data_IF_023498755011
#
_entry.id   IF_023498755011
#
_cell.length_a   1.000
_cell.length_b   1.000
_cell.length_c   1.000
_cell.angle_alpha   90.00
_cell.angle_beta   90.00
_cell.angle_gamma   90.00
#
_symmetry.space_group_name_H-M   'P 1'
#
loop_
_entity.id
_entity.type
_entity.pdbx_description
1 polymer ?
2 non-polymer ?
3 water ?
#
# COMPACT_ATOMS: atom_id res chain seq x y z
N UNK A 2 -19.19 4.53 -19.34
CA UNK A 2 -20.35 3.95 -18.63
C UNK A 2 -20.32 4.44 -17.17
N UNK A 3 -19.36 4.00 -16.37
CA UNK A 3 -19.25 4.43 -14.95
C UNK A 3 -18.83 5.89 -14.87
N UNK A 4 -19.33 6.56 -13.85
CA UNK A 4 -19.05 7.98 -13.59
C UNK A 4 -18.52 8.10 -12.17
N UNK A 5 -17.67 9.08 -11.96
CA UNK A 5 -17.21 9.48 -10.63
C UNK A 5 -18.39 10.08 -9.88
N UNK A 6 -18.84 9.49 -8.74
CA UNK A 6 -19.93 10.07 -7.97
C UNK A 6 -19.55 11.43 -7.38
N UNK A 7 -20.54 12.29 -7.14
CA UNK A 7 -20.37 13.57 -6.42
C UNK A 7 -20.22 13.28 -4.93
N UNK A 8 -19.28 13.94 -4.23
CA UNK A 8 -19.24 13.84 -2.75
C UNK A 8 -20.57 14.37 -2.22
N UNK A 9 -21.15 13.80 -1.15
CA UNK A 9 -22.34 14.37 -0.52
C UNK A 9 -22.12 15.62 0.35
N UNK A 10 -20.92 16.17 0.41
CA UNK A 10 -20.52 17.25 1.35
C UNK A 10 -19.29 17.95 0.75
N UNK A 11 -18.94 19.13 1.28
CA UNK A 11 -17.80 19.93 0.80
C UNK A 11 -16.50 19.19 1.12
N UNK A 12 -15.42 19.49 0.41
CA UNK A 12 -14.11 18.82 0.63
C UNK A 12 -13.65 19.06 2.07
N UNK A 13 -14.03 20.19 2.71
CA UNK A 13 -13.57 20.53 4.08
C UNK A 13 -14.61 20.12 5.15
N UNK A 14 -15.70 19.45 4.76
CA UNK A 14 -16.80 19.07 5.66
C UNK A 14 -16.34 18.13 6.77
N UNK A 15 -15.32 17.30 6.54
CA UNK A 15 -14.91 16.29 7.54
C UNK A 15 -13.72 16.80 8.38
N UNK A 16 -13.36 18.07 8.26
CA UNK A 16 -12.30 18.69 9.11
C UNK A 16 -12.85 18.79 10.52
N UNK A 17 -12.00 18.68 11.58
CA UNK A 17 -10.56 18.47 11.43
C UNK A 17 -10.12 17.01 11.36
N UNK A 18 -11.05 16.09 11.08
CA UNK A 18 -10.78 14.64 11.19
C UNK A 18 -10.01 14.22 9.95
N UNK A 19 -10.55 14.53 8.79
CA UNK A 19 -9.94 14.20 7.47
C UNK A 19 -9.75 15.56 6.83
N UNK A 20 -8.52 15.82 6.37
CA UNK A 20 -8.11 17.11 5.81
C UNK A 20 -8.75 17.29 4.44
N UNK A 21 -9.01 18.54 4.09
CA UNK A 21 -9.69 18.90 2.83
C UNK A 21 -8.76 18.63 1.64
N UNK A 22 -7.44 18.76 1.82
CA UNK A 22 -6.49 18.51 0.71
C UNK A 22 -6.57 17.04 0.34
N UNK A 23 -6.56 16.15 1.33
CA UNK A 23 -6.69 14.70 1.09
C UNK A 23 -8.04 14.42 0.47
N UNK A 24 -9.14 14.98 0.99
CA UNK A 24 -10.49 14.62 0.46
C UNK A 24 -10.52 14.95 -1.03
N UNK A 25 -9.96 16.09 -1.43
CA UNK A 25 -9.97 16.52 -2.86
C UNK A 25 -9.14 15.54 -3.71
N UNK A 26 -7.91 15.25 -3.30
CA UNK A 26 -7.01 14.39 -4.11
C UNK A 26 -7.62 12.99 -4.16
N UNK A 27 -8.07 12.50 -3.01
CA UNK A 27 -8.61 11.13 -2.86
C UNK A 27 -9.77 10.90 -3.83
N UNK A 28 -10.63 11.88 -3.95
CA UNK A 28 -11.86 11.75 -4.76
C UNK A 28 -11.52 12.10 -6.21
N UNK A 29 -10.90 13.24 -6.43
CA UNK A 29 -10.75 13.83 -7.79
C UNK A 29 -9.62 13.16 -8.55
N UNK A 30 -8.64 12.56 -7.87
CA UNK A 30 -7.50 11.89 -8.55
C UNK A 30 -7.59 10.39 -8.39
N UNK A 31 -7.46 9.85 -7.17
CA UNK A 31 -7.41 8.38 -6.95
C UNK A 31 -8.71 7.75 -7.43
N UNK A 32 -9.84 8.17 -6.89
CA UNK A 32 -11.13 7.56 -7.32
C UNK A 32 -11.33 7.77 -8.84
N UNK A 33 -11.12 8.98 -9.33
CA UNK A 33 -11.24 9.28 -10.78
C UNK A 33 -10.39 8.32 -11.61
N UNK A 34 -9.15 7.99 -11.19
CA UNK A 34 -8.26 7.03 -11.92
C UNK A 34 -8.91 5.66 -12.01
N UNK A 35 -9.53 5.18 -10.93
CA UNK A 35 -10.17 3.84 -10.92
C UNK A 35 -11.35 3.82 -11.90
N UNK A 36 -12.11 4.91 -11.95
CA UNK A 36 -13.26 5.01 -12.92
C UNK A 36 -12.74 4.92 -14.36
N UNK A 37 -11.73 5.71 -14.71
CA UNK A 37 -11.13 5.74 -16.08
C UNK A 37 -10.68 4.34 -16.47
N UNK A 38 -9.95 3.66 -15.59
CA UNK A 38 -9.37 2.35 -15.92
C UNK A 38 -10.45 1.29 -15.94
N UNK A 39 -11.48 1.40 -15.09
CA UNK A 39 -12.63 0.47 -15.09
C UNK A 39 -13.39 0.59 -16.41
N UNK A 40 -13.61 1.81 -16.87
CA UNK A 40 -14.33 2.09 -18.14
C UNK A 40 -13.55 1.48 -19.32
N UNK A 41 -12.23 1.57 -19.31
CA UNK A 41 -11.35 1.00 -20.37
C UNK A 41 -11.46 -0.54 -20.33
N UNK A 42 -11.60 -1.14 -19.16
CA UNK A 42 -11.69 -2.61 -19.09
C UNK A 42 -13.05 -3.05 -19.64
N UNK A 43 -14.14 -2.32 -19.37
CA UNK A 43 -15.51 -2.89 -19.59
C UNK A 43 -16.17 -2.35 -20.89
N UNK A 44 -15.59 -1.35 -21.56
CA UNK A 44 -16.25 -0.65 -22.70
C UNK A 44 -16.70 -1.68 -23.74
N UNK A 45 -17.97 -1.59 -24.16
CA UNK A 45 -18.61 -2.45 -25.17
C UNK A 45 -18.82 -3.90 -24.73
N UNK A 46 -18.58 -4.25 -23.46
CA UNK A 46 -18.80 -5.62 -22.91
C UNK A 46 -20.21 -5.74 -22.31
N UNK A 47 -20.58 -6.96 -21.92
CA UNK A 47 -21.74 -7.28 -21.03
C UNK A 47 -21.69 -6.40 -19.78
N UNK A 48 -20.51 -6.29 -19.17
CA UNK A 48 -20.36 -5.70 -17.80
C UNK A 48 -20.71 -4.22 -17.84
N UNK A 49 -20.70 -3.62 -19.03
CA UNK A 49 -20.88 -2.16 -19.21
C UNK A 49 -22.25 -1.67 -18.70
N UNK A 50 -23.28 -2.53 -18.63
CA UNK A 50 -24.66 -2.14 -18.22
C UNK A 50 -25.04 -2.73 -16.85
N UNK A 51 -24.10 -3.40 -16.16
CA UNK A 51 -24.33 -3.97 -14.81
C UNK A 51 -23.92 -2.98 -13.72
N UNK A 52 -24.53 -3.07 -12.55
CA UNK A 52 -24.12 -2.26 -11.37
C UNK A 52 -22.71 -2.69 -10.97
N UNK A 53 -21.91 -1.78 -10.41
CA UNK A 53 -20.55 -2.16 -9.97
C UNK A 53 -20.67 -3.22 -8.88
N UNK A 54 -21.70 -3.19 -8.03
CA UNK A 54 -21.86 -4.19 -6.94
C UNK A 54 -22.02 -5.58 -7.55
N UNK A 55 -22.80 -5.73 -8.64
CA UNK A 55 -22.98 -7.09 -9.24
C UNK A 55 -21.68 -7.52 -9.91
N UNK A 56 -20.93 -6.60 -10.51
CA UNK A 56 -19.63 -6.90 -11.15
C UNK A 56 -18.71 -7.45 -10.06
N UNK A 57 -18.58 -6.74 -8.93
CA UNK A 57 -17.57 -7.09 -7.88
C UNK A 57 -18.01 -8.36 -7.14
N UNK A 58 -19.32 -8.54 -6.90
CA UNK A 58 -19.89 -9.77 -6.28
C UNK A 58 -19.57 -10.99 -7.15
N UNK A 59 -19.48 -10.81 -8.47
CA UNK A 59 -19.36 -11.93 -9.44
C UNK A 59 -17.97 -11.93 -10.09
N UNK A 60 -16.95 -11.39 -9.42
CA UNK A 60 -15.60 -11.23 -10.02
C UNK A 60 -15.07 -12.58 -10.54
N UNK A 61 -15.34 -13.66 -9.80
CA UNK A 61 -14.82 -15.03 -10.05
C UNK A 61 -15.31 -15.55 -11.41
N UNK A 62 -16.23 -14.85 -12.06
CA UNK A 62 -16.78 -15.21 -13.38
C UNK A 62 -16.51 -14.11 -14.41
N UNK A 63 -15.66 -13.13 -14.12
CA UNK A 63 -15.16 -12.19 -15.16
C UNK A 63 -14.01 -12.87 -15.91
N UNK A 64 -13.94 -12.79 -17.26
CA UNK A 64 -12.89 -13.48 -18.02
C UNK A 64 -11.48 -12.94 -17.77
N UNK A 65 -10.47 -13.84 -17.86
CA UNK A 65 -9.05 -13.64 -17.47
C UNK A 65 -8.44 -12.41 -18.14
N UNK A 66 -8.83 -12.05 -19.36
CA UNK A 66 -8.23 -10.88 -20.08
C UNK A 66 -8.44 -9.57 -19.30
N UNK A 67 -9.56 -9.39 -18.58
CA UNK A 67 -9.86 -8.13 -17.84
C UNK A 67 -10.07 -8.38 -16.33
N UNK A 68 -10.04 -9.61 -15.84
CA UNK A 68 -10.32 -9.93 -14.42
C UNK A 68 -9.47 -9.06 -13.49
N UNK A 69 -8.16 -8.94 -13.73
CA UNK A 69 -7.26 -8.17 -12.82
C UNK A 69 -7.62 -6.68 -12.87
N UNK A 70 -7.84 -6.11 -14.06
CA UNK A 70 -8.22 -4.69 -14.23
C UNK A 70 -9.57 -4.44 -13.53
N UNK A 71 -10.51 -5.38 -13.60
CA UNK A 71 -11.85 -5.18 -12.99
C UNK A 71 -11.72 -5.39 -11.48
N UNK A 72 -10.92 -6.36 -11.05
CA UNK A 72 -10.69 -6.59 -9.61
C UNK A 72 -10.17 -5.29 -9.00
N UNK A 73 -9.15 -4.75 -9.60
CA UNK A 73 -8.40 -3.61 -8.99
C UNK A 73 -9.23 -2.34 -9.15
N UNK A 74 -9.68 -2.03 -10.35
CA UNK A 74 -10.34 -0.73 -10.65
C UNK A 74 -11.83 -0.76 -10.33
N UNK A 75 -12.54 -1.86 -10.65
CA UNK A 75 -13.89 -2.15 -10.17
C UNK A 75 -13.96 -2.10 -8.66
N UNK A 76 -13.04 -2.81 -8.00
CA UNK A 76 -12.86 -2.73 -6.54
C UNK A 76 -12.67 -1.30 -6.10
N UNK A 77 -11.71 -0.59 -6.71
CA UNK A 77 -11.42 0.81 -6.33
C UNK A 77 -12.66 1.68 -6.48
N UNK A 78 -13.40 1.51 -7.57
CA UNK A 78 -14.62 2.31 -7.81
C UNK A 78 -15.68 1.99 -6.75
N UNK A 79 -16.01 0.71 -6.50
CA UNK A 79 -17.04 0.37 -5.50
C UNK A 79 -16.61 0.82 -4.10
N UNK A 80 -15.36 0.51 -3.72
CA UNK A 80 -14.89 0.77 -2.33
C UNK A 80 -14.93 2.27 -2.06
N UNK A 81 -14.45 3.10 -2.98
CA UNK A 81 -14.44 4.57 -2.74
C UNK A 81 -15.88 5.09 -2.78
N UNK A 82 -16.74 4.58 -3.67
CA UNK A 82 -18.16 5.00 -3.74
C UNK A 82 -18.84 4.76 -2.39
N UNK A 83 -18.62 3.58 -1.80
CA UNK A 83 -19.20 3.25 -0.47
C UNK A 83 -18.58 4.16 0.59
N UNK A 84 -17.28 4.35 0.53
CA UNK A 84 -16.57 5.16 1.56
C UNK A 84 -17.17 6.57 1.62
N UNK A 85 -17.35 7.26 0.49
CA UNK A 85 -17.88 8.64 0.56
C UNK A 85 -19.25 8.64 1.25
N UNK A 86 -20.10 7.63 1.00
CA UNK A 86 -21.50 7.57 1.49
C UNK A 86 -21.51 7.23 2.98
N UNK A 87 -20.45 6.57 3.45
CA UNK A 87 -20.39 6.07 4.84
C UNK A 87 -19.68 7.09 5.75
N UNK A 88 -19.26 8.24 5.22
CA UNK A 88 -18.72 9.36 6.03
C UNK A 88 -19.79 10.45 6.10
N UNK A 89 -19.80 11.17 7.21
CA UNK A 89 -20.76 12.29 7.38
C UNK A 89 -20.17 13.33 8.30
N UNK A 90 -20.44 14.60 8.02
CA UNK A 90 -20.12 15.70 8.93
C UNK A 90 -21.07 15.83 10.13
N UNK A 91 -22.11 15.00 10.16
CA UNK A 91 -23.18 15.00 11.19
C UNK A 91 -23.32 13.61 11.80
N UNK A 92 -22.20 12.94 12.11
CA UNK A 92 -22.14 11.56 12.64
C UNK A 92 -22.84 11.55 14.00
N UNK A 93 -23.75 10.60 14.24
CA UNK A 93 -24.35 10.38 15.59
C UNK A 93 -24.29 8.89 15.90
N UNK A 94 -23.65 8.49 17.01
CA UNK A 94 -23.47 7.07 17.38
C UNK A 94 -24.78 6.52 17.95
N UNK A 95 -25.73 6.18 17.09
CA UNK A 95 -26.98 5.52 17.52
C UNK A 95 -27.54 4.71 16.36
N UNK A 96 -28.61 3.97 16.62
CA UNK A 96 -29.36 3.28 15.57
C UNK A 96 -29.21 1.77 15.64
N UNK A 97 -29.75 1.10 14.63
CA UNK A 97 -29.95 -0.37 14.56
C UNK A 97 -28.61 -1.07 14.79
N UNK A 98 -27.60 -0.68 14.01
CA UNK A 98 -26.30 -1.39 14.07
C UNK A 98 -25.57 -1.04 15.36
N UNK A 99 -25.53 0.20 15.79
CA UNK A 99 -24.91 0.57 17.09
C UNK A 99 -25.49 -0.33 18.20
N UNK A 100 -26.80 -0.54 18.21
CA UNK A 100 -27.46 -1.41 19.23
C UNK A 100 -26.98 -2.86 19.05
N UNK A 101 -26.91 -3.36 17.80
CA UNK A 101 -26.46 -4.76 17.52
C UNK A 101 -25.01 -4.92 17.98
N UNK A 102 -24.17 -3.91 17.75
CA UNK A 102 -22.74 -3.91 18.16
C UNK A 102 -22.66 -4.02 19.69
N UNK A 103 -23.37 -3.15 20.40
CA UNK A 103 -23.43 -3.18 21.88
C UNK A 103 -23.85 -4.58 22.36
N UNK A 104 -24.82 -5.22 21.72
CA UNK A 104 -25.31 -6.57 22.11
C UNK A 104 -24.19 -7.59 21.88
N UNK A 105 -23.52 -7.51 20.73
CA UNK A 105 -22.59 -8.60 20.32
C UNK A 105 -21.25 -8.41 21.02
N UNK A 106 -20.70 -7.19 21.04
CA UNK A 106 -19.36 -6.91 21.66
C UNK A 106 -19.48 -6.53 23.14
N UNK A 107 -20.67 -6.14 23.61
CA UNK A 107 -20.86 -5.66 24.99
C UNK A 107 -20.90 -4.14 25.08
N UNK A 108 -20.07 -3.45 24.30
CA UNK A 108 -20.01 -1.96 24.22
C UNK A 108 -19.38 -1.51 22.90
N UNK A 109 -19.61 -0.24 22.54
CA UNK A 109 -19.05 0.37 21.32
C UNK A 109 -17.52 0.47 21.48
N UNK A 110 -17.03 0.76 22.68
CA UNK A 110 -15.57 0.90 22.93
C UNK A 110 -14.84 -0.44 22.70
N UNK A 111 -15.41 -1.59 23.07
CA UNK A 111 -14.82 -2.93 22.78
C UNK A 111 -14.85 -3.22 21.26
N UNK A 112 -15.92 -2.85 20.58
CA UNK A 112 -16.02 -2.99 19.10
C UNK A 112 -14.90 -2.17 18.46
N UNK A 113 -14.74 -0.93 18.89
CA UNK A 113 -13.73 0.02 18.36
C UNK A 113 -12.32 -0.50 18.62
N UNK A 114 -12.09 -1.12 19.76
CA UNK A 114 -10.76 -1.70 20.06
C UNK A 114 -10.44 -2.81 19.05
N UNK A 115 -11.37 -3.72 18.79
CA UNK A 115 -11.15 -4.84 17.84
C UNK A 115 -10.95 -4.30 16.42
N UNK A 116 -11.75 -3.31 16.03
CA UNK A 116 -11.67 -2.74 14.65
C UNK A 116 -10.30 -2.06 14.49
N UNK A 117 -9.90 -1.27 15.47
CA UNK A 117 -8.65 -0.48 15.45
C UNK A 117 -7.45 -1.42 15.40
N UNK A 118 -7.53 -2.52 16.13
CA UNK A 118 -6.46 -3.56 16.16
C UNK A 118 -6.32 -4.21 14.78
N UNK A 119 -7.43 -4.67 14.19
CA UNK A 119 -7.41 -5.33 12.86
C UNK A 119 -7.02 -4.31 11.78
N UNK A 120 -7.49 -3.06 11.87
CA UNK A 120 -7.18 -2.05 10.85
C UNK A 120 -5.68 -1.73 10.93
N UNK A 121 -5.12 -1.68 12.15
CA UNK A 121 -3.69 -1.35 12.40
C UNK A 121 -2.79 -2.47 11.85
N UNK A 122 -3.29 -3.70 11.88
CA UNK A 122 -2.55 -4.94 11.54
C UNK A 122 -2.66 -5.28 10.05
N UNK A 123 -3.48 -4.58 9.24
CA UNK A 123 -3.48 -4.77 7.77
C UNK A 123 -2.13 -4.26 7.26
N UNK A 124 -1.27 -5.16 6.78
CA UNK A 124 0.09 -4.80 6.30
C UNK A 124 0.02 -4.46 4.81
N UNK A 125 0.55 -3.30 4.46
CA UNK A 125 0.41 -2.77 3.09
C UNK A 125 -0.93 -2.10 2.91
N UNK A 126 -1.36 -1.99 1.66
CA UNK A 126 -2.60 -1.27 1.25
C UNK A 126 -3.80 -2.18 1.51
N UNK A 127 -4.92 -1.61 1.92
CA UNK A 127 -6.16 -2.40 1.99
C UNK A 127 -7.23 -1.66 2.74
N UNK A 128 -8.22 -2.41 3.21
CA UNK A 128 -9.46 -1.89 3.79
C UNK A 128 -9.82 -2.73 5.02
N UNK A 129 -10.39 -2.09 6.03
CA UNK A 129 -11.02 -2.79 7.17
C UNK A 129 -12.52 -2.72 6.95
N UNK A 130 -13.24 -3.78 7.32
CA UNK A 130 -14.68 -3.92 7.00
C UNK A 130 -15.47 -4.38 8.21
N UNK A 131 -16.71 -3.92 8.31
CA UNK A 131 -17.74 -4.56 9.16
C UNK A 131 -18.69 -5.26 8.20
N UNK A 132 -18.81 -6.59 8.34
CA UNK A 132 -19.64 -7.39 7.40
C UNK A 132 -20.73 -8.12 8.18
N UNK A 133 -21.76 -8.52 7.47
CA UNK A 133 -22.79 -9.44 8.02
C UNK A 133 -22.41 -10.83 7.53
N UNK A 134 -22.30 -11.80 8.43
CA UNK A 134 -22.09 -13.21 8.01
C UNK A 134 -22.78 -14.13 9.00
N UNK A 135 -23.65 -15.00 8.51
CA UNK A 135 -24.28 -16.04 9.36
C UNK A 135 -25.05 -15.34 10.49
N UNK A 136 -25.76 -14.26 10.16
CA UNK A 136 -26.71 -13.59 11.08
C UNK A 136 -26.00 -12.79 12.17
N UNK A 137 -24.69 -12.59 12.06
CA UNK A 137 -23.90 -11.84 13.07
C UNK A 137 -22.98 -10.87 12.33
N UNK A 138 -22.34 -10.00 13.11
CA UNK A 138 -21.38 -9.00 12.58
C UNK A 138 -19.96 -9.54 12.73
N UNK A 139 -19.11 -9.22 11.76
CA UNK A 139 -17.72 -9.70 11.74
C UNK A 139 -16.85 -8.55 11.24
N UNK A 140 -15.68 -8.39 11.81
CA UNK A 140 -14.66 -7.42 11.34
C UNK A 140 -13.65 -8.20 10.53
N UNK A 141 -13.39 -7.78 9.30
CA UNK A 141 -12.42 -8.45 8.40
C UNK A 141 -11.57 -7.36 7.75
N UNK A 142 -10.36 -7.70 7.28
CA UNK A 142 -9.60 -6.74 6.46
C UNK A 142 -9.29 -7.44 5.14
N UNK A 143 -9.09 -6.66 4.09
CA UNK A 143 -8.74 -7.18 2.76
C UNK A 143 -7.54 -6.42 2.22
N UNK A 144 -6.77 -7.03 1.29
CA UNK A 144 -5.68 -6.35 0.61
C UNK A 144 -6.14 -5.50 -0.58
N UNK A 145 -5.43 -4.39 -0.83
CA UNK A 145 -5.53 -3.60 -2.08
C UNK A 145 -6.99 -3.16 -2.28
N UNK A 146 -7.69 -3.54 -3.34
CA UNK A 146 -9.12 -3.12 -3.47
C UNK A 146 -10.04 -4.35 -3.42
N UNK A 147 -9.61 -5.44 -2.79
CA UNK A 147 -10.50 -6.64 -2.65
C UNK A 147 -11.65 -6.28 -1.69
N UNK A 148 -12.80 -6.84 -1.94
CA UNK A 148 -14.08 -6.47 -1.32
C UNK A 148 -14.70 -7.78 -0.85
N UNK A 149 -15.18 -7.88 0.41
CA UNK A 149 -15.75 -9.12 0.91
C UNK A 149 -17.00 -9.59 0.16
N UNK A 150 -17.65 -8.71 -0.60
CA UNK A 150 -18.79 -9.08 -1.47
C UNK A 150 -18.37 -10.18 -2.43
N UNK A 151 -17.14 -10.17 -2.90
CA UNK A 151 -16.61 -11.20 -3.84
C UNK A 151 -16.63 -12.58 -3.17
N UNK A 152 -16.48 -12.64 -1.85
CA UNK A 152 -16.48 -13.92 -1.07
C UNK A 152 -17.87 -14.19 -0.45
N UNK A 153 -18.88 -13.41 -0.84
CA UNK A 153 -20.30 -13.66 -0.48
C UNK A 153 -20.68 -13.08 0.86
N UNK A 154 -19.92 -12.12 1.40
CA UNK A 154 -20.25 -11.42 2.68
C UNK A 154 -20.61 -9.95 2.41
N UNK A 155 -21.69 -9.47 3.01
CA UNK A 155 -22.19 -8.11 2.71
C UNK A 155 -21.55 -7.11 3.65
N UNK A 156 -20.81 -6.11 3.12
CA UNK A 156 -20.23 -5.10 4.00
C UNK A 156 -21.28 -4.03 4.38
N UNK A 157 -21.16 -3.50 5.57
CA UNK A 157 -22.00 -2.37 6.04
C UNK A 157 -21.16 -1.19 6.52
N UNK A 158 -19.86 -1.35 6.73
CA UNK A 158 -18.97 -0.22 7.01
C UNK A 158 -17.61 -0.58 6.43
N UNK A 159 -16.84 0.40 5.97
CA UNK A 159 -15.47 0.12 5.51
C UNK A 159 -14.61 1.32 5.84
N UNK A 160 -13.31 1.09 5.85
CA UNK A 160 -12.35 2.10 6.26
C UNK A 160 -11.07 1.89 5.45
N UNK A 161 -10.67 2.94 4.75
CA UNK A 161 -9.53 2.89 3.81
C UNK A 161 -8.23 2.98 4.62
N UNK A 162 -7.35 2.02 4.49
CA UNK A 162 -6.03 2.09 5.16
C UNK A 162 -4.91 2.12 4.13
N UNK A 163 -5.22 2.44 2.86
CA UNK A 163 -4.17 2.88 1.91
C UNK A 163 -3.53 4.12 2.48
N UNK A 164 -2.21 4.25 2.37
CA UNK A 164 -1.49 5.42 2.94
C UNK A 164 -2.01 6.72 2.31
N UNK A 165 -2.49 6.69 1.06
CA UNK A 165 -3.03 7.95 0.46
C UNK A 165 -4.19 8.49 1.30
N UNK A 166 -4.90 7.65 2.03
CA UNK A 166 -6.09 8.08 2.79
C UNK A 166 -5.72 8.95 3.99
N UNK A 167 -4.51 8.86 4.52
CA UNK A 167 -4.17 9.53 5.79
C UNK A 167 -2.77 10.14 5.83
N UNK A 168 -1.93 9.99 4.81
CA UNK A 168 -0.51 10.36 4.95
C UNK A 168 -0.34 11.87 5.09
N UNK A 169 -1.10 12.68 4.34
CA UNK A 169 -0.84 14.14 4.40
C UNK A 169 -1.08 14.67 5.80
N UNK A 170 -2.08 14.18 6.52
CA UNK A 170 -2.42 14.73 7.86
C UNK A 170 -1.70 13.93 8.95
N UNK A 171 -1.62 12.61 8.83
CA UNK A 171 -1.26 11.70 9.94
C UNK A 171 0.12 11.08 9.72
N UNK A 172 0.67 11.19 8.52
CA UNK A 172 1.91 10.48 8.12
C UNK A 172 1.80 9.04 8.63
N UNK A 173 2.81 8.53 9.33
CA UNK A 173 2.86 7.10 9.73
C UNK A 173 1.83 6.74 10.81
N UNK A 174 1.15 7.70 11.44
CA UNK A 174 0.30 7.48 12.66
C UNK A 174 -1.10 6.95 12.31
N UNK A 175 -1.15 5.74 11.77
CA UNK A 175 -2.40 5.10 11.35
C UNK A 175 -3.36 5.05 12.54
N UNK A 176 -2.93 4.70 13.79
CA UNK A 176 -3.88 4.67 14.90
C UNK A 176 -4.61 5.99 15.19
N UNK A 177 -3.94 7.14 15.03
CA UNK A 177 -4.56 8.48 15.19
C UNK A 177 -5.62 8.69 14.09
N UNK A 178 -5.36 8.19 12.89
CA UNK A 178 -6.31 8.27 11.75
C UNK A 178 -7.57 7.47 12.09
N UNK A 179 -7.38 6.23 12.59
CA UNK A 179 -8.48 5.30 12.98
C UNK A 179 -9.30 6.00 14.06
N UNK A 180 -8.62 6.64 15.02
CA UNK A 180 -9.25 7.43 16.09
C UNK A 180 -10.18 8.50 15.53
N UNK A 181 -9.73 9.20 14.51
CA UNK A 181 -10.47 10.32 13.88
C UNK A 181 -11.71 9.79 13.15
N UNK A 182 -11.60 8.62 12.54
CA UNK A 182 -12.67 8.01 11.73
C UNK A 182 -13.99 7.94 12.52
N UNK A 183 -13.93 7.57 13.80
CA UNK A 183 -15.17 7.35 14.57
C UNK A 183 -16.01 8.62 14.59
N UNK A 184 -15.37 9.79 14.49
CA UNK A 184 -16.06 11.10 14.56
C UNK A 184 -16.86 11.37 13.28
N UNK A 185 -16.62 10.65 12.19
CA UNK A 185 -17.27 10.96 10.87
C UNK A 185 -17.98 9.72 10.27
N UNK A 186 -18.22 8.69 11.04
CA UNK A 186 -18.98 7.51 10.53
C UNK A 186 -20.44 7.87 10.34
N UNK A 187 -20.99 7.57 9.15
CA UNK A 187 -22.43 7.80 8.85
C UNK A 187 -23.19 6.55 9.30
N UNK A 188 -23.58 6.48 10.58
CA UNK A 188 -24.27 5.31 11.17
C UNK A 188 -25.66 5.18 10.55
N UNK A 189 -26.24 6.26 10.02
CA UNK A 189 -27.52 6.19 9.28
C UNK A 189 -27.34 5.32 8.04
N UNK A 190 -26.26 5.51 7.30
CA UNK A 190 -25.98 4.71 6.07
C UNK A 190 -25.64 3.27 6.49
N UNK A 191 -24.89 3.08 7.56
CA UNK A 191 -24.54 1.72 8.06
C UNK A 191 -25.85 0.96 8.32
N UNK A 192 -26.81 1.59 8.98
CA UNK A 192 -28.14 0.99 9.26
C UNK A 192 -28.87 0.66 7.95
N UNK A 193 -28.82 1.58 6.98
CA UNK A 193 -29.46 1.37 5.67
C UNK A 193 -28.89 0.09 5.05
N UNK A 194 -27.57 -0.07 5.03
CA UNK A 194 -26.90 -1.23 4.37
C UNK A 194 -27.22 -2.51 5.14
N UNK A 195 -27.20 -2.46 6.47
CA UNK A 195 -27.52 -3.61 7.34
C UNK A 195 -28.97 -4.05 7.13
N UNK A 196 -29.91 -3.11 7.20
CA UNK A 196 -31.35 -3.45 7.13
C UNK A 196 -31.69 -3.98 5.73
N UNK A 197 -30.95 -3.59 4.69
CA UNK A 197 -31.09 -4.14 3.32
C UNK A 197 -30.77 -5.65 3.29
N UNK A 198 -30.09 -6.24 4.28
CA UNK A 198 -29.69 -7.69 4.28
C UNK A 198 -30.78 -8.61 4.87
N UNK B 2 18.62 -7.57 18.58
CA UNK B 2 19.63 -8.06 17.64
C UNK B 2 19.82 -6.99 16.57
N UNK B 3 18.83 -6.79 15.71
CA UNK B 3 18.97 -5.88 14.53
C UNK B 3 18.91 -4.43 14.97
N UNK B 4 19.63 -3.58 14.24
CA UNK B 4 19.76 -2.14 14.57
C UNK B 4 19.35 -1.32 13.36
N UNK B 5 18.82 -0.14 13.64
CA UNK B 5 18.47 0.83 12.58
C UNK B 5 19.77 1.45 12.10
N UNK B 6 20.15 1.27 10.82
CA UNK B 6 21.41 1.82 10.35
C UNK B 6 21.26 3.34 10.22
N UNK B 7 22.34 4.06 10.38
CA UNK B 7 22.35 5.52 10.16
C UNK B 7 22.32 5.79 8.65
N UNK B 8 21.71 6.90 8.26
CA UNK B 8 21.75 7.35 6.85
C UNK B 8 23.17 7.78 6.53
N UNK B 9 23.63 7.57 5.29
CA UNK B 9 24.93 8.04 4.84
C UNK B 9 24.98 9.53 4.45
N UNK B 10 23.92 10.30 4.69
CA UNK B 10 23.76 11.70 4.24
C UNK B 10 22.73 12.38 5.18
N UNK B 11 22.65 13.70 5.09
CA UNK B 11 21.66 14.53 5.81
C UNK B 11 20.28 14.22 5.25
N UNK B 12 19.24 14.35 6.07
CA UNK B 12 17.82 14.23 5.60
C UNK B 12 17.56 15.11 4.38
N UNK B 13 18.23 16.26 4.25
CA UNK B 13 17.90 17.21 3.16
C UNK B 13 18.86 17.05 1.99
N UNK B 14 19.76 16.07 2.03
CA UNK B 14 20.84 15.90 1.01
C UNK B 14 20.23 15.57 -0.35
N UNK B 15 19.05 14.97 -0.42
CA UNK B 15 18.48 14.51 -1.72
C UNK B 15 17.46 15.53 -2.27
N UNK B 16 17.34 16.71 -1.64
CA UNK B 16 16.44 17.78 -2.15
C UNK B 16 17.05 18.30 -3.44
N UNK B 17 16.26 18.71 -4.45
CA UNK B 17 14.80 18.73 -4.39
C UNK B 17 14.10 17.48 -4.92
N UNK B 18 14.82 16.36 -4.99
CA UNK B 18 14.27 15.12 -5.60
C UNK B 18 13.40 14.39 -4.58
N UNK B 19 13.93 14.08 -3.38
CA UNK B 19 13.18 13.53 -2.23
C UNK B 19 13.20 14.56 -1.11
N UNK B 20 12.05 14.80 -0.48
CA UNK B 20 11.90 15.89 0.51
C UNK B 20 12.52 15.46 1.85
N UNK B 21 13.06 16.42 2.60
CA UNK B 21 13.72 16.13 3.90
C UNK B 21 12.72 15.59 4.93
N UNK B 22 11.45 16.02 4.88
CA UNK B 22 10.41 15.58 5.86
C UNK B 22 10.15 14.10 5.68
N UNK B 23 10.08 13.67 4.43
CA UNK B 23 9.88 12.25 4.04
C UNK B 23 11.08 11.46 4.49
N UNK B 24 12.29 11.93 4.19
CA UNK B 24 13.50 11.14 4.54
C UNK B 24 13.51 10.90 6.05
N UNK B 25 13.22 11.94 6.84
CA UNK B 25 13.27 11.76 8.31
C UNK B 25 12.20 10.76 8.77
N UNK B 26 10.96 10.89 8.33
CA UNK B 26 9.84 10.02 8.78
C UNK B 26 10.10 8.61 8.26
N UNK B 27 10.59 8.49 7.03
CA UNK B 27 10.77 7.20 6.34
C UNK B 27 11.81 6.38 7.10
N UNK B 28 12.89 7.02 7.47
CA UNK B 28 13.99 6.37 8.21
C UNK B 28 13.64 6.22 9.70
N UNK B 29 13.36 7.34 10.38
CA UNK B 29 13.28 7.40 11.86
C UNK B 29 12.01 6.74 12.37
N UNK B 30 10.94 6.67 11.57
CA UNK B 30 9.67 6.06 12.02
C UNK B 30 9.44 4.73 11.29
N UNK B 31 9.23 4.72 9.99
CA UNK B 31 8.84 3.48 9.26
C UNK B 31 9.92 2.41 9.42
N UNK B 32 11.14 2.72 9.06
CA UNK B 32 12.25 1.73 9.09
C UNK B 32 12.44 1.32 10.56
N UNK B 33 12.44 2.28 11.46
CA UNK B 33 12.58 1.95 12.91
C UNK B 33 11.50 0.94 13.37
N UNK B 34 10.23 1.14 13.01
CA UNK B 34 9.11 0.20 13.28
C UNK B 34 9.43 -1.20 12.76
N UNK B 35 9.97 -1.37 11.55
CA UNK B 35 10.31 -2.71 10.99
C UNK B 35 11.35 -3.38 11.88
N UNK B 36 12.35 -2.61 12.32
CA UNK B 36 13.43 -3.16 13.20
C UNK B 36 12.81 -3.64 14.52
N UNK B 37 11.95 -2.82 15.10
CA UNK B 37 11.28 -3.16 16.38
C UNK B 37 10.48 -4.45 16.24
N UNK B 38 9.67 -4.59 15.20
CA UNK B 38 8.76 -5.76 15.03
C UNK B 38 9.59 -6.99 14.65
N UNK B 39 10.64 -6.79 13.88
CA UNK B 39 11.51 -7.90 13.47
C UNK B 39 12.20 -8.46 14.72
N UNK B 40 12.73 -7.60 15.59
CA UNK B 40 13.41 -8.07 16.84
C UNK B 40 12.42 -8.85 17.71
N UNK B 41 11.19 -8.37 17.85
CA UNK B 41 10.10 -9.04 18.60
C UNK B 41 9.88 -10.46 18.05
N UNK B 42 9.80 -10.61 16.73
CA UNK B 42 9.47 -11.89 16.07
C UNK B 42 10.64 -12.89 16.20
N UNK B 43 11.89 -12.45 16.15
CA UNK B 43 13.03 -13.42 16.16
C UNK B 43 13.53 -13.63 17.59
N UNK B 44 13.15 -12.79 18.55
CA UNK B 44 13.64 -12.86 19.95
C UNK B 44 13.54 -14.32 20.44
N UNK B 45 14.66 -14.91 20.85
CA UNK B 45 14.66 -16.25 21.47
C UNK B 45 14.56 -17.37 20.45
N UNK B 46 14.74 -17.10 19.16
CA UNK B 46 14.64 -18.15 18.11
C UNK B 46 16.02 -18.35 17.49
N UNK B 47 16.18 -19.33 16.61
CA UNK B 47 17.47 -19.59 15.93
C UNK B 47 17.69 -18.57 14.81
N UNK B 48 16.74 -17.66 14.56
CA UNK B 48 16.91 -16.54 13.58
C UNK B 48 17.71 -15.39 14.17
N UNK B 49 17.80 -15.31 15.50
CA UNK B 49 18.36 -14.15 16.23
C UNK B 49 19.80 -13.87 15.76
N UNK B 50 20.58 -14.89 15.45
CA UNK B 50 22.02 -14.75 15.15
C UNK B 50 22.27 -14.70 13.63
N UNK B 51 21.21 -14.74 12.82
CA UNK B 51 21.34 -14.78 11.35
C UNK B 51 21.40 -13.34 10.80
N UNK B 52 22.14 -13.14 9.73
CA UNK B 52 22.12 -11.86 8.97
C UNK B 52 20.73 -11.70 8.34
N UNK B 53 20.30 -10.47 8.16
CA UNK B 53 18.96 -10.23 7.57
C UNK B 53 18.96 -10.77 6.14
N UNK B 54 20.08 -10.71 5.38
CA UNK B 54 20.11 -11.29 3.99
C UNK B 54 19.88 -12.80 4.06
N UNK B 55 20.48 -13.51 5.05
CA UNK B 55 20.30 -14.99 5.21
C UNK B 55 18.84 -15.27 5.56
N UNK B 56 18.22 -14.46 6.42
CA UNK B 56 16.79 -14.69 6.81
C UNK B 56 15.93 -14.50 5.57
N UNK B 57 16.07 -13.38 4.86
CA UNK B 57 15.15 -13.11 3.71
C UNK B 57 15.36 -14.15 2.59
N UNK B 58 16.61 -14.56 2.34
CA UNK B 58 16.98 -15.57 1.32
C UNK B 58 16.26 -16.89 1.62
N UNK B 59 16.18 -17.25 2.90
CA UNK B 59 15.68 -18.54 3.41
C UNK B 59 14.32 -18.36 4.09
N UNK B 60 13.50 -17.40 3.65
CA UNK B 60 12.24 -17.05 4.34
C UNK B 60 11.31 -18.26 4.29
N UNK B 61 11.38 -19.05 3.23
CA UNK B 61 10.48 -20.20 3.01
C UNK B 61 10.70 -21.24 4.11
N UNK B 62 11.85 -21.25 4.79
CA UNK B 62 12.19 -22.20 5.90
C UNK B 62 11.86 -21.67 7.30
N UNK B 63 11.39 -20.43 7.41
CA UNK B 63 11.04 -19.79 8.72
C UNK B 63 9.80 -20.47 9.24
N UNK B 64 9.76 -20.85 10.54
CA UNK B 64 8.56 -21.46 11.14
C UNK B 64 7.23 -20.71 10.91
N UNK B 65 6.15 -21.48 10.75
CA UNK B 65 4.87 -20.96 10.23
C UNK B 65 4.32 -19.87 11.15
N UNK B 66 4.60 -19.96 12.45
CA UNK B 66 3.95 -19.09 13.47
C UNK B 66 4.60 -17.70 13.44
N UNK B 67 5.82 -17.55 12.92
CA UNK B 67 6.44 -16.20 12.78
C UNK B 67 6.73 -15.85 11.30
N UNK B 68 6.32 -16.67 10.34
CA UNK B 68 6.78 -16.44 8.93
C UNK B 68 6.22 -15.09 8.43
N UNK B 69 4.98 -14.78 8.72
CA UNK B 69 4.42 -13.49 8.20
C UNK B 69 5.12 -12.29 8.84
N UNK B 70 5.35 -12.30 10.14
CA UNK B 70 6.06 -11.22 10.86
C UNK B 70 7.45 -11.04 10.27
N UNK B 71 8.15 -12.13 9.99
CA UNK B 71 9.53 -12.04 9.46
C UNK B 71 9.50 -11.60 7.98
N UNK B 72 8.61 -12.17 7.19
CA UNK B 72 8.43 -11.76 5.77
C UNK B 72 8.22 -10.24 5.71
N UNK B 73 7.33 -9.73 6.53
CA UNK B 73 6.93 -8.31 6.45
C UNK B 73 8.01 -7.42 7.07
N UNK B 74 8.46 -7.74 8.28
CA UNK B 74 9.36 -6.83 9.06
C UNK B 74 10.83 -7.08 8.69
N UNK B 75 11.20 -8.33 8.40
CA UNK B 75 12.54 -8.67 7.87
C UNK B 75 12.73 -8.04 6.51
N UNK B 76 11.73 -8.22 5.64
CA UNK B 76 11.67 -7.58 4.30
C UNK B 76 11.81 -6.10 4.48
N UNK B 77 11.02 -5.50 5.37
CA UNK B 77 11.08 -4.05 5.59
C UNK B 77 12.47 -3.59 5.99
N UNK B 78 13.09 -4.28 6.94
CA UNK B 78 14.45 -3.93 7.40
C UNK B 78 15.46 -4.04 6.24
N UNK B 79 15.52 -5.19 5.57
CA UNK B 79 16.46 -5.38 4.45
C UNK B 79 16.22 -4.35 3.34
N UNK B 80 14.97 -4.19 2.92
CA UNK B 80 14.66 -3.32 1.76
C UNK B 80 15.00 -1.89 2.12
N UNK B 81 14.66 -1.40 3.33
CA UNK B 81 15.00 0.02 3.64
C UNK B 81 16.51 0.17 3.82
N UNK B 82 17.16 -0.84 4.40
CA UNK B 82 18.63 -0.81 4.56
C UNK B 82 19.32 -0.66 3.20
N UNK B 83 18.90 -1.42 2.19
CA UNK B 83 19.47 -1.36 0.84
C UNK B 83 19.12 0.01 0.22
N UNK B 84 17.87 0.42 0.36
CA UNK B 84 17.39 1.70 -0.23
C UNK B 84 18.27 2.89 0.20
N UNK B 85 18.55 3.06 1.48
CA UNK B 85 19.36 4.21 1.95
C UNK B 85 20.74 4.18 1.29
N UNK B 86 21.37 2.99 1.19
CA UNK B 86 22.74 2.83 0.61
C UNK B 86 22.72 3.10 -0.90
N UNK B 87 21.59 2.93 -1.58
CA UNK B 87 21.48 2.99 -3.06
C UNK B 87 21.04 4.37 -3.50
N UNK B 88 20.97 5.32 -2.57
CA UNK B 88 20.67 6.74 -2.87
C UNK B 88 21.93 7.54 -2.59
N UNK B 89 22.11 8.60 -3.35
CA UNK B 89 23.32 9.45 -3.23
C UNK B 89 22.95 10.84 -3.70
N UNK B 90 23.46 11.91 -3.04
CA UNK B 90 23.27 13.26 -3.55
C UNK B 90 24.08 13.55 -4.82
N UNK B 91 25.13 12.79 -5.10
CA UNK B 91 26.04 13.18 -6.22
C UNK B 91 26.35 11.95 -7.07
N UNK B 92 25.28 11.21 -7.39
CA UNK B 92 25.05 10.15 -8.42
C UNK B 92 25.75 10.50 -9.75
N UNK B 93 26.68 9.65 -10.22
CA UNK B 93 27.19 9.68 -11.62
C UNK B 93 26.70 8.43 -12.34
N UNK B 94 26.07 8.58 -13.50
CA UNK B 94 25.56 7.44 -14.32
C UNK B 94 26.71 6.86 -15.13
N UNK B 95 27.54 6.04 -14.49
CA UNK B 95 28.64 5.32 -15.15
C UNK B 95 28.95 4.10 -14.30
N UNK B 96 29.82 3.24 -14.78
CA UNK B 96 30.28 2.07 -14.03
C UNK B 96 29.82 0.78 -14.68
N UNK B 97 30.08 -0.31 -14.01
CA UNK B 97 29.92 -1.66 -14.59
C UNK B 97 28.47 -1.89 -15.02
N UNK B 98 27.52 -1.57 -14.14
CA UNK B 98 26.10 -1.94 -14.39
C UNK B 98 25.54 -0.98 -15.45
N UNK B 99 25.88 0.31 -15.41
CA UNK B 99 25.41 1.23 -16.49
C UNK B 99 25.86 0.66 -17.85
N UNK B 100 27.08 0.15 -17.95
CA UNK B 100 27.60 -0.38 -19.24
C UNK B 100 26.79 -1.63 -19.64
N UNK B 101 26.53 -2.54 -18.69
CA UNK B 101 25.72 -3.77 -18.90
C UNK B 101 24.30 -3.38 -19.30
N UNK B 102 23.73 -2.34 -18.70
CA UNK B 102 22.34 -1.90 -19.05
C UNK B 102 22.31 -1.41 -20.49
N UNK B 103 23.29 -0.62 -20.88
CA UNK B 103 23.38 -0.03 -22.25
C UNK B 103 23.45 -1.17 -23.26
N UNK B 104 24.19 -2.22 -22.92
CA UNK B 104 24.41 -3.39 -23.80
C UNK B 104 23.09 -4.14 -23.97
N UNK B 105 22.30 -4.25 -22.90
CA UNK B 105 21.09 -5.10 -22.91
C UNK B 105 19.88 -4.31 -23.42
N UNK B 106 19.68 -3.06 -22.98
CA UNK B 106 18.49 -2.26 -23.34
C UNK B 106 18.78 -1.33 -24.51
N UNK B 107 20.06 -1.14 -24.87
CA UNK B 107 20.48 -0.21 -25.94
C UNK B 107 20.88 1.15 -25.42
N UNK B 108 20.13 1.70 -24.47
CA UNK B 108 20.43 3.02 -23.85
C UNK B 108 19.97 2.97 -22.39
N UNK B 109 20.58 3.81 -21.55
CA UNK B 109 20.01 4.14 -20.22
C UNK B 109 18.57 4.63 -20.41
N UNK B 110 18.28 5.45 -21.41
CA UNK B 110 16.92 6.03 -21.52
C UNK B 110 15.90 4.91 -21.78
N UNK B 111 16.26 3.89 -22.54
CA UNK B 111 15.35 2.74 -22.79
C UNK B 111 15.13 1.96 -21.48
N UNK B 112 16.19 1.71 -20.73
CA UNK B 112 16.12 1.04 -19.41
C UNK B 112 15.16 1.80 -18.49
N UNK B 113 15.32 3.12 -18.39
CA UNK B 113 14.53 3.96 -17.46
C UNK B 113 13.04 3.92 -17.81
N UNK B 114 12.70 3.89 -19.11
CA UNK B 114 11.28 3.81 -19.55
C UNK B 114 10.68 2.46 -19.15
N UNK B 115 11.41 1.34 -19.26
CA UNK B 115 10.86 0.02 -18.88
C UNK B 115 10.71 -0.01 -17.35
N UNK B 116 11.74 0.43 -16.63
CA UNK B 116 11.72 0.51 -15.15
C UNK B 116 10.52 1.34 -14.70
N UNK B 117 10.34 2.54 -15.25
CA UNK B 117 9.23 3.43 -14.87
C UNK B 117 7.88 2.78 -15.16
N UNK B 118 7.73 2.11 -16.31
CA UNK B 118 6.46 1.44 -16.69
C UNK B 118 6.11 0.38 -15.65
N UNK B 119 7.04 -0.52 -15.33
CA UNK B 119 6.80 -1.58 -14.32
C UNK B 119 6.57 -0.97 -12.93
N UNK B 120 7.37 0.01 -12.50
CA UNK B 120 7.22 0.68 -11.19
C UNK B 120 5.82 1.33 -11.09
N UNK B 121 5.33 1.95 -12.16
CA UNK B 121 4.03 2.65 -12.15
C UNK B 121 2.90 1.61 -12.14
N UNK B 122 3.13 0.43 -12.72
CA UNK B 122 2.13 -0.66 -12.84
C UNK B 122 1.95 -1.43 -11.53
N UNK B 123 2.88 -1.37 -10.57
CA UNK B 123 2.75 -2.13 -9.30
C UNK B 123 1.52 -1.59 -8.57
N UNK B 124 0.47 -2.39 -8.47
CA UNK B 124 -0.78 -1.96 -7.80
C UNK B 124 -0.68 -2.20 -6.30
N UNK B 125 -1.05 -1.22 -5.49
CA UNK B 125 -0.85 -1.27 -4.04
C UNK B 125 0.60 -1.00 -3.66
N UNK B 126 1.00 -1.47 -2.49
CA UNK B 126 2.33 -1.26 -1.89
C UNK B 126 3.34 -2.23 -2.51
N UNK B 127 4.55 -1.77 -2.74
CA UNK B 127 5.62 -2.68 -3.16
C UNK B 127 6.88 -1.97 -3.55
N UNK B 128 7.68 -2.67 -4.34
CA UNK B 128 9.03 -2.28 -4.76
C UNK B 128 9.22 -2.63 -6.22
N UNK B 129 10.01 -1.82 -6.91
CA UNK B 129 10.55 -2.21 -8.22
C UNK B 129 12.03 -2.52 -8.04
N UNK B 130 12.53 -3.47 -8.83
CA UNK B 130 13.89 -4.01 -8.68
C UNK B 130 14.58 -4.16 -10.01
N UNK B 131 15.89 -3.95 -9.97
CA UNK B 131 16.84 -4.52 -10.96
C UNK B 131 17.52 -5.69 -10.28
N UNK B 132 17.40 -6.86 -10.90
CA UNK B 132 18.00 -8.08 -10.33
C UNK B 132 18.93 -8.72 -11.36
N UNK B 133 19.84 -9.52 -10.83
CA UNK B 133 20.62 -10.54 -11.58
C UNK B 133 19.92 -11.87 -11.32
N UNK B 134 19.45 -12.46 -12.42
CA UNK B 134 18.79 -13.78 -12.44
C UNK B 134 19.73 -14.69 -13.24
N UNK B 135 20.57 -15.49 -12.57
CA UNK B 135 21.47 -16.44 -13.26
C UNK B 135 22.27 -15.64 -14.31
N UNK B 136 22.94 -14.58 -13.86
CA UNK B 136 23.89 -13.77 -14.65
C UNK B 136 23.21 -12.73 -15.55
N UNK B 137 21.89 -12.77 -15.77
CA UNK B 137 21.21 -11.83 -16.69
C UNK B 137 20.50 -10.74 -15.89
N UNK B 138 20.49 -9.50 -16.36
CA UNK B 138 19.75 -8.40 -15.67
C UNK B 138 18.28 -8.48 -16.02
N UNK B 139 17.40 -8.23 -15.05
CA UNK B 139 15.93 -8.24 -15.25
C UNK B 139 15.32 -7.17 -14.33
N UNK B 140 14.23 -6.57 -14.75
CA UNK B 140 13.39 -5.69 -13.89
C UNK B 140 12.20 -6.50 -13.43
N UNK B 141 11.94 -6.50 -12.12
CA UNK B 141 10.75 -7.19 -11.55
C UNK B 141 10.16 -6.22 -10.53
N UNK B 142 8.90 -6.45 -10.15
CA UNK B 142 8.30 -5.71 -9.01
C UNK B 142 7.76 -6.74 -8.03
N UNK B 143 7.68 -6.37 -6.76
CA UNK B 143 7.17 -7.28 -5.71
C UNK B 143 6.12 -6.55 -4.91
N UNK B 144 5.18 -7.28 -4.27
CA UNK B 144 4.24 -6.65 -3.33
C UNK B 144 4.82 -6.43 -1.93
N UNK B 145 4.29 -5.40 -1.24
CA UNK B 145 4.52 -5.17 0.21
C UNK B 145 6.02 -5.14 0.49
N UNK B 146 6.57 -6.02 1.33
CA UNK B 146 8.05 -6.03 1.57
C UNK B 146 8.69 -7.30 1.03
N UNK B 147 8.05 -7.99 0.09
CA UNK B 147 8.64 -9.17 -0.57
C UNK B 147 9.92 -8.74 -1.29
N UNK B 148 10.91 -9.62 -1.30
CA UNK B 148 12.27 -9.34 -1.86
C UNK B 148 12.61 -10.47 -2.83
N UNK B 149 13.17 -10.17 -4.03
CA UNK B 149 13.49 -11.22 -5.00
C UNK B 149 14.58 -12.17 -4.51
N UNK B 150 15.36 -11.79 -3.47
CA UNK B 150 16.38 -12.68 -2.87
C UNK B 150 15.72 -13.99 -2.39
N UNK B 151 14.48 -13.93 -1.92
CA UNK B 151 13.70 -15.10 -1.47
C UNK B 151 13.56 -16.12 -2.62
N UNK B 152 13.49 -15.66 -3.88
CA UNK B 152 13.30 -16.51 -5.08
C UNK B 152 14.64 -16.77 -5.78
N UNK B 153 15.78 -16.54 -5.11
CA UNK B 153 17.15 -16.73 -5.63
C UNK B 153 17.52 -15.77 -6.75
N UNK B 154 17.07 -14.50 -6.69
CA UNK B 154 17.54 -13.43 -7.63
C UNK B 154 18.22 -12.36 -6.79
N UNK B 155 19.38 -11.85 -7.22
CA UNK B 155 20.16 -10.90 -6.38
C UNK B 155 19.72 -9.50 -6.74
N UNK B 156 19.17 -8.70 -5.82
CA UNK B 156 18.83 -7.31 -6.16
C UNK B 156 20.12 -6.48 -6.21
N UNK B 157 20.16 -5.56 -7.16
CA UNK B 157 21.26 -4.57 -7.26
C UNK B 157 20.72 -3.15 -7.26
N UNK B 158 19.44 -2.94 -7.51
CA UNK B 158 18.81 -1.61 -7.38
C UNK B 158 17.37 -1.88 -6.94
N UNK B 159 16.85 -1.04 -6.09
CA UNK B 159 15.42 -1.10 -5.72
C UNK B 159 14.87 0.31 -5.59
N UNK B 160 13.55 0.33 -5.60
CA UNK B 160 12.77 1.56 -5.65
C UNK B 160 11.46 1.34 -4.88
N UNK B 161 11.27 2.13 -3.85
CA UNK B 161 10.12 1.99 -2.93
C UNK B 161 8.92 2.62 -3.61
N UNK B 162 7.84 1.87 -3.85
CA UNK B 162 6.61 2.54 -4.36
C UNK B 162 5.47 2.38 -3.35
N UNK B 163 5.78 2.10 -2.07
CA UNK B 163 4.80 2.41 -1.01
C UNK B 163 4.49 3.92 -1.06
N UNK B 164 3.25 4.29 -0.81
CA UNK B 164 2.81 5.71 -0.85
C UNK B 164 3.59 6.54 0.17
N UNK B 165 3.97 5.97 1.32
CA UNK B 165 4.73 6.75 2.34
C UNK B 165 6.05 7.27 1.75
N UNK B 166 6.58 6.65 0.71
CA UNK B 166 7.87 7.03 0.11
C UNK B 166 7.76 8.36 -0.68
N UNK B 167 6.57 8.74 -1.14
CA UNK B 167 6.42 9.86 -2.09
C UNK B 167 5.22 10.77 -1.84
N UNK B 168 4.31 10.43 -0.92
CA UNK B 168 3.00 11.10 -0.88
C UNK B 168 3.21 12.56 -0.45
N UNK B 169 4.10 12.86 0.52
CA UNK B 169 4.19 14.23 1.09
C UNK B 169 4.54 15.21 -0.02
N UNK B 170 5.48 14.85 -0.88
CA UNK B 170 5.97 15.74 -1.96
C UNK B 170 5.14 15.58 -3.23
N UNK B 171 4.76 14.36 -3.65
CA UNK B 171 4.25 14.11 -5.01
C UNK B 171 2.77 13.67 -5.00
N UNK B 172 2.22 13.42 -3.81
CA UNK B 172 0.82 12.90 -3.66
C UNK B 172 0.65 11.74 -4.64
N UNK B 173 -0.39 11.77 -5.49
CA UNK B 173 -0.73 10.63 -6.38
C UNK B 173 0.23 10.48 -7.55
N UNK B 174 1.12 11.44 -7.81
CA UNK B 174 1.94 11.51 -9.05
C UNK B 174 3.17 10.61 -8.93
N UNK B 175 2.94 9.29 -8.81
CA UNK B 175 4.06 8.31 -8.73
C UNK B 175 5.00 8.50 -9.94
N UNK B 176 4.55 8.81 -11.20
CA UNK B 176 5.51 9.00 -12.30
C UNK B 176 6.52 10.14 -12.12
N UNK B 177 6.12 11.23 -11.47
CA UNK B 177 7.05 12.35 -11.15
C UNK B 177 8.10 11.87 -10.14
N UNK B 178 7.66 11.12 -9.13
CA UNK B 178 8.58 10.49 -8.13
C UNK B 178 9.62 9.61 -8.84
N UNK B 179 9.16 8.69 -9.72
CA UNK B 179 10.09 7.78 -10.45
C UNK B 179 11.11 8.62 -11.24
N UNK B 180 10.63 9.68 -11.91
CA UNK B 180 11.47 10.65 -12.63
C UNK B 180 12.56 11.22 -11.77
N UNK B 181 12.23 11.63 -10.55
CA UNK B 181 13.15 12.28 -9.61
C UNK B 181 14.18 11.27 -9.07
N UNK B 182 13.80 10.01 -8.93
CA UNK B 182 14.71 8.92 -8.48
C UNK B 182 16.01 8.85 -9.30
N UNK B 183 15.98 9.01 -10.63
CA UNK B 183 17.19 8.83 -11.47
C UNK B 183 18.29 9.81 -11.06
N UNK B 184 17.91 10.96 -10.50
CA UNK B 184 18.87 11.99 -10.05
C UNK B 184 19.67 11.55 -8.82
N UNK B 185 19.18 10.56 -8.08
CA UNK B 185 19.79 10.22 -6.77
C UNK B 185 20.13 8.73 -6.67
N UNK B 186 20.16 8.03 -7.78
CA UNK B 186 20.66 6.62 -7.76
C UNK B 186 22.18 6.58 -7.52
N UNK B 187 22.58 5.79 -6.55
CA UNK B 187 24.00 5.54 -6.22
C UNK B 187 24.53 4.39 -7.09
N UNK B 188 24.97 4.68 -8.32
CA UNK B 188 25.47 3.67 -9.26
C UNK B 188 26.75 3.00 -8.75
N UNK B 189 27.54 3.64 -7.90
CA UNK B 189 28.71 3.00 -7.24
C UNK B 189 28.24 1.80 -6.41
N UNK B 190 27.17 1.98 -5.63
CA UNK B 190 26.66 0.90 -4.77
C UNK B 190 26.02 -0.17 -5.67
N UNK B 191 25.35 0.23 -6.75
CA UNK B 191 24.71 -0.75 -7.68
C UNK B 191 25.83 -1.65 -8.21
N UNK B 192 26.95 -1.04 -8.60
CA UNK B 192 28.13 -1.78 -9.11
C UNK B 192 28.68 -2.75 -8.07
N UNK B 193 28.78 -2.29 -6.83
CA UNK B 193 29.30 -3.08 -5.70
C UNK B 193 28.42 -4.33 -5.52
N UNK B 194 27.09 -4.17 -5.56
CA UNK B 194 26.17 -5.31 -5.35
C UNK B 194 26.28 -6.24 -6.55
N UNK B 195 26.44 -5.70 -7.75
CA UNK B 195 26.51 -6.53 -8.96
C UNK B 195 27.80 -7.36 -8.91
N UNK B 196 28.91 -6.72 -8.59
CA UNK B 196 30.26 -7.34 -8.71
C UNK B 196 30.41 -8.43 -7.63
N UNK B 197 29.68 -8.32 -6.51
CA UNK B 197 29.67 -9.33 -5.43
C UNK B 197 29.04 -10.65 -5.91
N UNK B 198 28.31 -10.69 -7.04
CA UNK B 198 27.68 -11.96 -7.57
C UNK B 198 28.64 -12.75 -8.47
X LIG C 1 -8.42 5.24 -1.16
X LIG D 1 9.38 2.51 2.59
#
# INVERSE_FOLDING_TARGET
MAFELPKLPYAFDALEPHFDKETMEIHHDRHHNTYVTKLNAAVEGTDLESKSIEEIVANLDSVPANIQTAVRNNGGGHLNHSLFWELLSPNSEEKGTVVEKIKEQWGSLEEFKKEFADKAAARFGSGWAWLVVNNGQLEIVTTPNQDNPLTEGKTPILLFDVWEHAYYLKYQNKRPDYIGAFWNVVNWEKVDELYNATK
MAFELPKLPYAFDALEPHFDKETMEIHHDRHHNTYVTKLNAAVEGTDLESKSIEEIVANLDSVPANIQTAVRNNGGGHLNHSLFWELLSPNSEEKGTVVEKIKEQWGSLEEFKKEFADKAAARFGSGWAWLVVNNGQLEIVTTPNQDNPLTEGKTPILLFDVWEHAYYLKYQNKRPDYIGAFWNVVNWEKVDELYNATK
MN MN
MN MN
#
